data_IF_486863703213
#
_entry.id   IF_486863703213
#
_cell.length_a   1.000
_cell.length_b   1.000
_cell.length_c   1.000
_cell.angle_alpha   90.00
_cell.angle_beta   90.00
_cell.angle_gamma   90.00
#
_symmetry.space_group_name_H-M   'P 1'
#
loop_
_entity.id
_entity.type
_entity.pdbx_description
1 polymer ?
#
# COMPACT_ATOMS: atom_id res chain seq x y z
N UNK A 1 -21.10 15.72 26.24
CA UNK A 1 -22.03 14.42 26.26
C UNK A 1 -22.44 14.18 25.12
N UNK A 2 -21.70 13.97 24.30
CA UNK A 2 -22.10 13.39 22.49
C UNK A 2 -21.39 12.79 21.93
N UNK A 3 -20.74 11.70 22.71
CA UNK A 3 -19.98 10.27 22.46
C UNK A 3 -21.04 9.39 22.44
N UNK A 4 -22.06 9.38 21.91
CA UNK A 4 -23.00 8.04 21.16
C UNK A 4 -22.36 7.63 20.32
N UNK A 5 -21.81 6.26 20.46
CA UNK A 5 -21.15 5.25 19.79
C UNK A 5 -22.02 5.20 18.41
N UNK A 6 -21.45 5.84 17.51
CA UNK A 6 -21.45 5.63 16.16
C UNK A 6 -20.52 4.43 16.09
N UNK A 7 -20.52 3.56 15.65
CA UNK A 7 -19.67 2.02 14.81
C UNK A 7 -18.69 2.91 14.00
N UNK A 8 -17.07 2.71 14.53
CA UNK A 8 -16.01 3.72 14.20
C UNK A 8 -16.04 3.19 12.68
N UNK A 9 -16.75 2.84 11.85
CA UNK A 9 -16.98 2.22 10.50
C UNK A 9 -18.40 1.68 10.21
N UNK A 10 -19.37 2.83 10.21
CA UNK A 10 -20.87 2.54 10.22
C UNK A 10 -21.15 2.01 8.38
N UNK A 11 -20.28 2.14 7.60
CA UNK A 11 -20.67 2.03 6.36
C UNK A 11 -19.73 0.39 5.84
N UNK A 12 -18.91 -0.07 6.57
CA UNK A 12 -18.08 -1.40 6.65
C UNK A 12 -16.96 -0.78 5.73
N UNK A 13 -16.23 0.00 5.57
CA UNK A 13 -15.38 0.11 4.78
C UNK A 13 -14.07 0.01 4.73
N UNK A 14 -13.98 -0.35 6.20
CA UNK A 14 -12.59 -0.89 6.62
C UNK A 14 -12.43 -2.49 5.44
N UNK A 15 -12.89 -3.69 6.08
CA UNK A 15 -13.11 -4.40 5.43
C UNK A 15 -12.57 -4.73 3.71
N UNK A 16 -13.87 -3.57 3.44
CA UNK A 16 -13.76 -3.40 2.10
C UNK A 16 -12.21 -2.66 1.14
N UNK A 17 -11.45 -1.85 2.31
CA UNK A 17 -10.15 -1.62 1.71
C UNK A 17 -9.25 -2.35 1.96
N UNK A 18 -9.48 -3.88 3.11
CA UNK A 18 -8.29 -4.13 3.67
C UNK A 18 -8.50 -5.14 2.09
N UNK A 19 -10.15 -5.85 2.04
CA UNK A 19 -10.03 -7.08 0.95
C UNK A 19 -9.33 -5.76 -0.38
N UNK A 20 -9.68 -4.86 -0.76
CA UNK A 20 -9.25 -4.70 -2.31
C UNK A 20 -7.56 -4.72 -2.01
N UNK A 21 -6.88 -4.05 -1.08
CA UNK A 21 -5.69 -4.08 -0.46
C UNK A 21 -5.15 -5.26 -1.24
N UNK A 22 -5.37 -6.07 -0.48
CA UNK A 22 -5.23 -7.99 -0.39
C UNK A 22 -5.13 -8.29 -2.19
N UNK A 23 -5.74 -7.27 -2.78
CA UNK A 23 -5.92 -8.03 -4.29
C UNK A 23 -5.18 -6.74 -4.99
N UNK A 24 -5.26 -5.51 -4.69
CA UNK A 24 -4.50 -4.49 -5.96
C UNK A 24 -3.26 -3.63 -5.31
N UNK A 25 -3.10 -3.71 -3.91
CA UNK A 25 -2.25 -2.79 -3.84
C UNK A 25 -1.46 -3.33 -2.13
N UNK A 26 -0.76 -4.14 -2.09
CA UNK A 26 0.03 -4.73 -1.28
C UNK A 26 0.22 -4.11 -0.33
N UNK A 27 1.90 -2.89 -0.82
CA UNK A 27 2.34 -2.06 -0.10
C UNK A 27 1.90 -0.60 -0.30
N UNK A 28 0.59 0.01 0.42
CA UNK A 28 0.39 0.98 0.03
C UNK A 28 0.01 1.48 1.62
N UNK A 29 -0.47 2.85 1.56
CA UNK A 29 -1.44 3.12 3.34
C UNK A 29 -2.43 3.01 3.51
N UNK A 30 -2.87 1.93 3.83
CA UNK A 30 -4.56 1.87 4.24
C UNK A 30 -5.55 2.90 5.08
N UNK A 31 -4.87 3.44 6.14
CA UNK A 31 -5.42 4.51 6.57
C UNK A 31 -5.42 5.98 5.65
N UNK A 32 -4.74 6.03 4.67
CA UNK A 32 -4.62 6.92 3.92
C UNK A 32 -5.84 7.00 2.71
N UNK A 33 -6.56 5.49 2.13
CA UNK A 33 -6.84 4.62 1.49
C UNK A 33 -8.39 4.73 2.11
N UNK A 34 -8.16 4.27 3.40
CA UNK A 34 -9.58 4.33 3.92
C UNK A 34 -9.95 5.60 4.22
N UNK A 35 -9.11 7.18 4.58
CA UNK A 35 -9.91 8.08 4.66
C UNK A 35 -10.19 8.98 3.33
N UNK A 36 -9.49 8.41 2.19
CA UNK A 36 -9.89 8.78 0.85
C UNK A 36 -10.91 8.36 0.48
N UNK A 37 -11.48 7.15 0.70
CA UNK A 37 -12.67 6.79 0.73
C UNK A 37 -13.98 7.46 1.16
N UNK A 38 -13.69 7.52 2.41
CA UNK A 38 -15.15 8.02 3.44
C UNK A 38 -14.79 9.47 2.49
N UNK A 39 -13.64 10.37 2.52
CA UNK A 39 -13.83 11.18 1.37
C UNK A 39 -14.95 11.36 0.23
N UNK A 40 -14.68 10.55 -0.59
CA UNK A 40 -15.54 10.46 -1.85
C UNK A 40 -17.08 10.18 -1.57
N UNK A 41 -17.04 8.95 -0.33
CA UNK A 41 -18.51 8.67 0.15
C UNK A 41 -19.05 9.70 0.36
N UNK A 42 -18.07 10.68 1.54
CA UNK A 42 -19.22 12.06 1.71
C UNK A 42 -19.41 12.54 0.14
N UNK A 43 -18.25 13.16 -0.31
CA UNK A 43 -18.81 14.28 -1.44
C UNK A 43 -19.73 13.66 -2.29
N UNK A 44 -20.15 12.18 -2.80
CA UNK A 44 -20.85 11.89 -3.86
C UNK A 44 -21.94 11.21 -2.80
N UNK A 45 -22.19 11.21 -1.96
CA UNK A 45 -23.47 10.84 -1.26
C UNK A 45 -24.43 11.14 -1.74
N UNK A 46 -24.79 12.80 -2.03
CA UNK A 46 -25.86 13.67 -2.34
C UNK A 46 -26.48 13.19 -3.49
N UNK A 47 -25.48 12.51 -4.83
CA UNK A 47 -25.62 12.17 -6.10
C UNK A 47 -26.08 10.91 -6.16
N UNK A 48 -25.82 9.96 -5.08
CA UNK A 48 -26.50 8.83 -4.96
C UNK A 48 -28.20 8.30 -4.72
N UNK A 49 -29.01 7.83 -5.83
CA UNK A 49 -30.12 7.47 -5.79
C UNK A 49 -30.33 6.30 -5.51
N UNK A 50 -29.66 5.30 -5.01
CA UNK A 50 -30.41 3.68 -4.49
C UNK A 50 -29.73 2.94 -5.71
N UNK A 51 -29.40 3.98 -6.76
CA UNK A 51 -28.41 2.90 -7.86
C UNK A 51 -27.25 3.19 -8.32
N UNK A 52 -26.17 2.78 -8.50
CA UNK A 52 -26.28 0.96 -8.12
C UNK A 52 -26.23 0.40 -6.75
N UNK A 53 -26.88 -0.62 -6.11
CA UNK A 53 -26.72 -1.06 -4.85
C UNK A 53 -25.60 -0.32 -4.02
N UNK A 54 -25.98 -0.29 -2.62
CA UNK A 54 -25.16 0.66 -1.73
C UNK A 54 -23.68 -0.44 -2.02
N UNK A 55 -23.42 -1.56 -1.25
CA UNK A 55 -22.38 -2.41 -1.71
C UNK A 55 -21.72 -2.73 -2.84
N UNK A 56 -22.22 -1.74 -3.90
CA UNK A 56 -21.50 -2.30 -5.41
C UNK A 56 -21.20 -0.49 -5.53
N UNK A 57 -22.23 0.57 -4.92
CA UNK A 57 -21.35 1.86 -4.99
C UNK A 57 -20.40 1.91 -4.31
N UNK A 58 -20.24 1.79 -2.96
CA UNK A 58 -19.20 1.71 -1.44
C UNK A 58 -18.12 1.06 -2.18
N UNK A 59 -17.95 0.02 -2.83
CA UNK A 59 -16.99 -0.73 -3.55
C UNK A 59 -16.34 0.21 -4.67
N UNK A 60 -16.75 1.06 -5.46
CA UNK A 60 -16.69 1.60 -6.46
C UNK A 60 -15.67 2.56 -5.80
N UNK A 61 -16.12 3.41 -4.62
CA UNK A 61 -15.83 4.74 -4.10
C UNK A 61 -14.05 3.96 -3.90
N UNK A 62 -14.11 2.78 -3.08
CA UNK A 62 -12.96 2.16 -2.79
C UNK A 62 -11.76 2.00 -3.79
N UNK A 63 -12.36 1.78 -4.64
CA UNK A 63 -11.73 1.27 -5.97
C UNK A 63 -10.93 2.79 -6.60
N UNK A 64 -12.20 3.90 -6.44
CA UNK A 64 -11.29 5.19 -7.04
C UNK A 64 -10.51 5.84 -5.88
N UNK A 65 -10.73 5.41 -4.64
CA UNK A 65 -9.71 6.04 -3.27
C UNK A 65 -8.18 5.27 -3.69
N UNK A 66 -8.50 3.94 -3.93
CA UNK A 66 -7.10 3.17 -4.39
C UNK A 66 -6.13 3.61 -5.71
N UNK A 67 -7.25 4.08 -6.71
CA UNK A 67 -6.32 4.67 -7.91
C UNK A 67 -5.89 5.81 -7.06
N UNK A 68 -6.86 6.97 -6.79
CA UNK A 68 -5.93 7.81 -6.06
C UNK A 68 -4.82 8.19 -5.60
N UNK A 69 -4.75 6.94 -4.18
CA UNK A 69 -3.71 6.78 -3.31
C UNK A 69 -1.99 6.19 -4.19
N UNK A 70 -2.67 5.11 -5.57
CA UNK A 70 -1.04 4.55 -6.27
C UNK A 70 -0.76 5.76 -6.95
N UNK A 71 -1.61 6.95 -7.61
CA UNK A 71 -1.63 7.92 -8.42
C UNK A 71 -0.64 9.05 -7.66
N UNK A 72 -1.44 9.68 -6.67
CA UNK A 72 -0.72 10.39 -6.12
C UNK A 72 0.47 10.13 -5.29
N UNK A 73 0.94 8.74 -4.50
CA UNK A 73 2.36 8.34 -4.07
C UNK A 73 3.40 8.11 -5.12
N UNK A 74 3.00 8.54 -6.31
CA UNK A 74 4.14 8.32 -7.04
C UNK A 74 4.83 10.08 -7.41
N UNK A 75 3.54 10.49 -6.96
CA UNK A 75 4.03 12.36 -7.42
C UNK A 75 4.62 13.20 -6.56
N UNK A 76 4.02 12.73 -5.05
CA UNK A 76 4.00 13.78 -4.31
C UNK A 76 5.36 13.41 -2.83
N UNK A 77 6.40 14.32 -2.72
CA UNK A 77 7.40 14.05 -1.95
C UNK A 77 6.96 14.21 -0.60
N UNK A 78 6.63 13.52 0.21
CA UNK A 78 6.65 13.59 2.01
C UNK A 78 5.10 12.83 1.76
N UNK A 79 4.53 12.22 0.99
CA UNK A 79 3.15 12.08 1.18
C UNK A 79 2.99 10.83 2.68
N UNK A 80 1.89 10.64 2.73
CA UNK A 80 1.54 9.60 4.18
C UNK A 80 2.26 8.67 4.23
N UNK A 81 2.59 7.69 3.34
CA UNK A 81 3.70 6.34 3.03
C UNK A 81 4.74 6.55 3.38
N UNK A 82 5.55 7.73 3.43
CA UNK A 82 6.70 8.30 3.55
C UNK A 82 7.38 8.94 4.49
N UNK A 83 6.04 9.13 5.54
CA UNK A 83 5.73 8.99 7.15
C UNK A 83 5.79 7.97 7.61
N UNK A 84 5.11 6.75 6.94
CA UNK A 84 5.20 5.78 7.48
C UNK A 84 6.61 4.63 7.73
N UNK A 85 6.92 4.42 6.71
CA UNK A 85 8.07 4.20 5.78
C UNK A 85 9.54 4.93 6.96
N UNK A 86 9.09 5.98 6.82
CA UNK A 86 10.41 6.62 7.73
C UNK A 86 11.08 5.81 9.36
N UNK A 87 9.90 5.50 9.79
CA UNK A 87 10.22 4.23 11.47
C UNK A 87 10.82 3.47 10.72
N UNK A 88 10.66 2.45 9.33
CA UNK A 88 11.43 1.31 9.11
C UNK A 88 11.85 1.78 8.66
N UNK A 89 12.56 2.71 7.39
CA UNK A 89 13.75 3.02 6.47
C UNK A 89 15.52 3.53 7.46
N UNK A 90 14.75 4.17 8.50
CA UNK A 90 16.10 4.73 8.91
C UNK A 90 16.92 4.15 10.16
N UNK A 91 16.37 2.83 10.81
CA UNK A 91 17.26 1.70 11.36
C UNK A 91 18.13 1.06 10.57
N UNK A 92 17.56 1.13 9.08
CA UNK A 92 18.48 0.32 8.17
C UNK A 92 19.36 1.47 6.70
N UNK A 93 19.21 2.73 7.08
CA UNK A 93 19.96 3.58 6.28
C UNK A 93 19.31 3.46 5.25
N UNK A 94 17.89 3.19 4.86
CA UNK A 94 17.00 3.12 3.62
C UNK A 94 16.89 5.01 3.55
N UNK A 95 16.53 5.26 2.12
CA UNK A 95 15.44 6.26 1.78
C UNK A 95 14.68 5.93 1.63
N UNK A 96 13.76 6.88 2.65
CA UNK A 96 11.99 6.72 2.84
C UNK A 96 11.07 7.02 1.55
N UNK A 97 11.72 7.75 0.67
CA UNK A 97 11.29 8.79 -0.43
C UNK A 97 11.67 7.44 -1.57
N UNK A 98 12.70 6.98 -1.82
CA UNK A 98 13.11 6.09 -2.99
C UNK A 98 12.03 4.25 -2.35
N UNK A 99 12.55 4.12 -0.63
CA UNK A 99 11.23 2.54 -0.78
C UNK A 99 9.80 3.60 -1.01
N UNK A 100 9.50 4.15 -0.89
CA UNK A 100 7.91 4.65 -0.94
C UNK A 100 7.57 4.59 -2.93
N UNK A 101 9.05 4.79 -3.67
CA UNK A 101 8.95 4.66 -5.11
C UNK A 101 8.35 3.58 -5.27
N UNK A 102 9.81 2.99 -4.37
CA UNK A 102 9.61 0.75 -4.88
C UNK A 102 8.32 0.78 -4.69
N UNK A 103 7.60 0.89 -3.57
CA UNK A 103 6.00 0.58 -3.42
C UNK A 103 5.37 0.75 -4.21
N UNK A 104 5.28 2.40 -4.78
CA UNK A 104 3.95 2.67 -6.02
C UNK A 104 4.73 1.71 -7.40
N UNK A 105 6.01 1.97 -7.68
CA UNK A 105 6.31 0.89 -8.62
C UNK A 105 5.93 -0.54 -8.70
N UNK A 106 5.98 -1.18 -7.32
CA UNK A 106 5.46 -2.50 -7.09
C UNK A 106 3.86 -3.21 -7.22
N UNK A 107 3.24 -2.15 -6.61
CA UNK A 107 2.02 -1.95 -6.80
C UNK A 107 1.18 -1.84 -8.35
N UNK A 108 2.10 -1.45 -9.51
CA UNK A 108 1.68 -1.60 -10.52
C UNK A 108 2.31 -2.59 -11.58
N UNK A 109 2.92 -3.64 -10.73
CA UNK A 109 3.16 -5.38 -11.38
C UNK A 109 2.21 -5.78 -11.63
N UNK A 110 2.06 -6.87 -12.45
CA UNK A 110 1.14 -7.92 -12.95
C UNK A 110 0.74 -8.41 -11.10
N UNK A 111 -0.58 -8.45 -10.62
CA UNK A 111 -1.16 -9.20 -9.66
C UNK A 111 0.04 -10.51 -8.98
N UNK A 112 -0.08 -11.68 -10.10
CA UNK A 112 0.79 -12.86 -9.89
C UNK A 112 2.43 -12.56 -9.54
N UNK A 113 2.70 -11.22 -10.08
CA UNK A 113 4.21 -10.98 -9.59
C UNK A 113 3.96 -10.18 -7.98
N UNK A 114 2.86 -9.59 -8.10
CA UNK A 114 3.03 -8.35 -6.23
C UNK A 114 2.62 -9.89 -5.25
N UNK A 115 1.58 -11.25 -5.64
CA UNK A 115 1.65 -11.99 -4.68
C UNK A 115 2.62 -13.00 -4.61
N UNK A 116 3.48 -13.44 -5.38
CA UNK A 116 4.57 -14.02 -5.24
C UNK A 116 5.81 -13.38 -4.56
N UNK A 117 5.85 -11.91 -4.98
CA UNK A 117 6.86 -11.44 -3.78
C UNK A 117 6.42 -10.96 -2.39
N UNK A 118 4.95 -10.97 -2.03
CA UNK A 118 4.33 -10.71 -0.98
C UNK A 118 4.78 -12.83 -0.16
N UNK A 119 4.19 -13.25 -0.55
CA UNK A 119 4.45 -15.03 -0.29
C UNK A 119 5.90 -15.25 -0.01
N UNK A 120 7.00 -14.75 -0.67
CA UNK A 120 8.66 -14.83 -0.27
C UNK A 120 8.87 -14.11 0.57
N UNK A 121 8.57 -13.03 0.88
CA UNK A 121 9.40 -11.71 1.08
C UNK A 121 9.30 -11.64 2.77
N UNK A 122 7.52 -11.29 2.68
CA UNK A 122 6.84 -10.20 3.32
C UNK A 122 5.79 -11.46 4.80
N UNK A 123 5.48 -12.67 3.96
CA UNK A 123 4.49 -13.96 4.59
C UNK A 123 5.83 -15.15 4.45
N UNK A 124 6.98 -15.55 5.45
CA UNK A 124 7.54 -16.42 5.31
C UNK A 124 7.12 -18.26 5.08
N UNK A 125 5.65 -18.04 5.64
CA UNK A 125 5.03 -19.25 5.83
C UNK A 125 4.35 -19.50 4.59
N UNK A 126 3.84 -18.44 4.00
CA UNK A 126 3.25 -18.00 2.97
C UNK A 126 3.42 -18.80 1.64
N UNK A 127 4.81 -18.94 1.28
CA UNK A 127 5.31 -19.55 0.26
C UNK A 127 4.87 -20.76 -0.62
N UNK A 128 4.63 -21.92 0.42
CA UNK A 128 4.72 -23.13 -0.14
C UNK A 128 2.89 -23.18 0.00
N UNK A 129 2.33 -22.77 0.79
CA UNK A 129 0.68 -22.09 0.31
C UNK A 129 0.21 -21.24 -1.03
N UNK A 130 0.75 -20.53 -1.23
CA UNK A 130 0.90 -19.93 -2.43
C UNK A 130 1.09 -20.59 -3.54
N UNK A 131 1.89 -21.50 -3.47
CA UNK A 131 2.48 -22.35 -4.78
C UNK A 131 1.64 -23.71 -4.91
N UNK A 132 1.59 -24.24 -4.15
CA UNK A 132 0.22 -25.28 -3.89
C UNK A 132 -1.01 -24.53 -4.56
N UNK A 133 -1.73 -23.40 -4.25
CA UNK A 133 -2.70 -22.77 -4.44
C UNK A 133 -2.83 -22.56 -6.42
N UNK A 134 -1.69 -21.99 -6.43
CA UNK A 134 -1.70 -21.46 -7.78
C UNK A 134 -0.84 -23.21 -8.80
N UNK A 135 -0.48 -24.35 -8.16
CA UNK A 135 -0.34 -24.96 -9.02
C UNK A 135 1.09 -25.18 -9.64
N UNK A 136 2.31 -24.04 -8.63
CA UNK A 136 3.54 -23.87 -9.47
C UNK A 136 4.24 -24.23 -8.23
N UNK A 137 5.73 -24.54 -8.68
CA UNK A 137 6.73 -24.83 -8.11
C UNK A 137 6.96 -23.59 -7.14
N UNK A 138 7.89 -23.63 -6.10
CA UNK A 138 8.40 -22.78 -5.18
C UNK A 138 9.22 -21.76 -6.29
N UNK A 139 10.28 -22.65 -7.62
CA UNK A 139 11.23 -21.82 -8.08
C UNK A 139 10.43 -21.37 -8.96
N UNK A 140 9.41 -21.46 -9.65
CA UNK A 140 8.56 -20.86 -10.31
C UNK A 140 7.71 -19.06 -9.80
N UNK A 141 7.63 -19.46 -8.24
CA UNK A 141 7.14 -18.81 -7.80
C UNK A 141 8.06 -17.22 -7.49
N UNK A 142 9.26 -17.81 -7.21
CA UNK A 142 10.17 -17.31 -6.81
C UNK A 142 11.09 -16.16 -8.20
N UNK A 143 10.81 -17.47 -9.20
CA UNK A 143 10.81 -16.46 -10.54
C UNK A 143 10.27 -14.87 -10.89
N UNK A 144 8.68 -15.07 -10.52
CA UNK A 144 7.67 -14.30 -11.00
C UNK A 144 8.16 -13.21 -9.17
N UNK A 145 8.47 -13.55 -8.49
CA UNK A 145 8.93 -12.67 -7.69
C UNK A 145 9.78 -11.47 -8.15
N UNK A 146 10.81 -11.86 -8.86
CA UNK A 146 11.92 -11.66 -9.14
C UNK A 146 11.94 -10.31 -9.73
N UNK A 147 10.72 -9.50 -9.90
CA UNK A 147 10.42 -8.49 -10.30
C UNK A 147 10.36 -7.31 -9.33
N UNK A 148 9.23 -7.96 -8.50
CA UNK A 148 9.69 -7.04 -6.98
C UNK A 148 11.02 -6.73 -6.58
N UNK A 149 11.71 -8.07 -6.24
CA UNK A 149 12.87 -7.67 -5.53
C UNK A 149 13.73 -6.64 -6.53
N UNK A 150 13.68 -7.04 -7.84
CA UNK A 150 14.19 -5.72 -8.29
C UNK A 150 14.32 -4.38 -8.70
N UNK A 151 12.76 -3.94 -7.75
CA UNK A 151 12.22 -2.94 -7.51
C UNK A 151 12.99 -2.62 -6.30
N UNK A 152 13.52 -2.90 -5.36
CA UNK A 152 13.53 -2.76 -3.92
C UNK A 152 15.12 -2.62 -4.03
N UNK A 153 15.29 -3.65 -4.54
CA UNK A 153 17.45 -3.57 -4.66
C UNK A 153 18.01 -2.25 -5.47
N UNK A 154 17.18 -1.43 -5.95
CA UNK A 154 17.69 -0.72 -6.52
C UNK A 154 17.19 0.95 -5.67
N UNK A 155 16.60 0.80 -4.76
CA UNK A 155 16.38 1.96 -3.43
C UNK A 155 17.98 2.05 -2.72
N UNK A 156 18.78 3.00 -3.60
CA UNK A 156 19.82 2.93 -2.56
C UNK A 156 19.72 3.60 -1.19
N UNK A 157 20.66 3.61 -0.43
CA UNK A 157 21.10 3.87 0.73
C UNK A 157 21.00 5.30 0.87
N UNK A 158 20.90 6.07 1.93
CA UNK A 158 21.76 7.49 1.90
C UNK A 158 22.29 7.58 2.34
N UNK A 159 23.03 8.54 0.85
CA UNK A 159 24.21 8.67 1.09
C UNK A 159 24.36 9.55 2.42
N UNK A 160 25.29 9.46 3.47
CA UNK A 160 25.96 9.75 4.86
C UNK A 160 26.75 10.60 4.90
N UNK A 161 26.07 11.87 3.88
CA UNK A 161 27.38 13.07 3.67
C UNK A 161 27.36 13.43 5.41
N UNK A 162 28.74 13.21 5.60
CA UNK A 162 29.59 13.49 6.86
C UNK A 162 29.05 14.61 7.47
N UNK A 163 28.54 14.40 9.00
CA UNK A 163 28.55 15.54 9.98
C UNK A 163 29.86 15.97 10.03
N UNK A 164 30.40 16.72 9.36
CA UNK A 164 31.88 17.60 9.75
C UNK A 164 31.16 18.28 10.62
N UNK A 165 32.23 17.95 12.19
CA UNK A 165 32.19 18.54 13.16
C UNK A 165 32.68 20.02 13.03
N UNK A 166 31.65 20.65 13.35
CA UNK A 166 31.99 22.17 13.52
C UNK A 166 31.79 22.55 15.28
N UNK A 167 33.08 22.42 15.56
CA UNK A 167 34.02 23.03 16.59
C UNK A 167 33.62 24.52 15.96
N UNK A 168 32.52 25.12 17.07
CA UNK A 168 32.90 26.86 16.68
C UNK A 168 33.70 26.52 19.04
N UNK A 169 34.70 27.56 18.66
CA UNK A 169 35.68 28.14 19.76
C UNK A 169 34.90 29.58 20.29
#
# INVERSE_FOLDING_TARGET
MLARIVPEDPLGLRPLVAARLGEQALLCDAEGVLLSAQALCALQASTWRGEPELATWLESQVADALLVAIGEESAAPGGGLVEALRCFAEPLALDPCRLAAACARFNRLPFEQREAFYALVLDADGADQCARARGLSLSELARRARAGLQLFRRAPAVAHGHLRTASAS
#
